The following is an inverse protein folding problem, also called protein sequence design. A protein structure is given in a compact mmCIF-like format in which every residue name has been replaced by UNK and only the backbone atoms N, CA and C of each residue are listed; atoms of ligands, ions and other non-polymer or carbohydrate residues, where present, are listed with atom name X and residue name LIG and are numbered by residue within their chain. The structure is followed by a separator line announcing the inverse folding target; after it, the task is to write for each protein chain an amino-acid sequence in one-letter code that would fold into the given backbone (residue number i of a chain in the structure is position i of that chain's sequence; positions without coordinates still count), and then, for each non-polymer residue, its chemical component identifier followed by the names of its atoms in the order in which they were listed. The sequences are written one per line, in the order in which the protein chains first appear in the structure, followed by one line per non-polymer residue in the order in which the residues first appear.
data_IF_668583472616
#
_entry.id   IF_668583472616
#
_cell.length_a   1.000
_cell.length_b   1.000
_cell.length_c   1.000
_cell.angle_alpha   90.00
_cell.angle_beta   90.00
_cell.angle_gamma   90.00
#
_symmetry.space_group_name_H-M   'P 1'
#
loop_
_entity.id
_entity.type
_entity.pdbx_description
1 polymer ?
#
# COMPACT_ATOMS: atom_id res chain seq x y z
N UNK A 1 -10.39 -13.74 14.91
CA UNK A 1 -9.67 -13.26 15.04
C UNK A 1 -8.41 -13.54 14.35
N UNK A 2 -8.11 -14.38 13.42
CA UNK A 2 -7.33 -14.65 12.21
C UNK A 2 -7.47 -13.74 11.19
N UNK A 3 -7.88 -12.58 10.87
CA UNK A 3 -8.43 -12.02 9.36
C UNK A 3 -7.55 -10.92 9.64
N UNK A 4 -7.06 -10.29 10.67
CA UNK A 4 -6.87 -9.22 11.08
C UNK A 4 -5.02 -9.22 10.78
N UNK A 5 -4.57 -10.31 10.76
CA UNK A 5 -3.16 -10.38 10.68
C UNK A 5 -2.26 -10.34 9.12
N UNK A 6 -3.66 -10.90 8.23
CA UNK A 6 -3.45 -11.28 6.83
C UNK A 6 -3.17 -9.75 5.86
N UNK A 7 -3.67 -8.77 6.52
CA UNK A 7 -3.27 -7.33 5.64
C UNK A 7 -1.62 -6.82 5.65
N UNK A 8 -1.10 -6.68 7.11
CA UNK A 8 0.26 -6.53 7.22
C UNK A 8 1.30 -7.96 6.56
N UNK A 9 0.73 -8.93 6.86
CA UNK A 9 1.88 -9.88 6.23
C UNK A 9 1.93 -10.50 4.72
N UNK A 10 0.78 -10.27 4.29
CA UNK A 10 0.32 -10.57 2.78
C UNK A 10 0.62 -9.23 1.86
N UNK A 11 0.40 -8.02 2.61
CA UNK A 11 0.20 -6.90 1.54
C UNK A 11 1.41 -6.27 1.88
N UNK A 12 2.08 -5.93 2.78
CA UNK A 12 3.46 -5.76 3.35
C UNK A 12 4.88 -6.27 3.73
N UNK A 13 4.70 -7.42 4.18
CA UNK A 13 5.93 -8.20 4.35
C UNK A 13 6.35 -8.77 3.37
N UNK A 14 5.44 -9.74 2.71
CA UNK A 14 5.39 -10.16 1.19
C UNK A 14 6.15 -10.14 0.39
N UNK A 15 6.14 -8.44 -0.14
CA UNK A 15 6.25 -7.50 -0.91
C UNK A 15 7.32 -7.19 -1.13
N UNK A 16 8.21 -7.11 0.39
CA UNK A 16 9.26 -6.70 1.27
C UNK A 16 10.29 -7.64 0.56
N UNK A 17 9.83 -8.75 1.10
CA UNK A 17 10.62 -10.04 1.62
C UNK A 17 10.94 -10.25 -0.21
N UNK A 18 9.73 -10.47 -1.20
CA UNK A 18 10.04 -10.87 -2.52
C UNK A 18 11.31 -9.87 -3.08
N UNK A 19 10.97 -8.49 -2.83
CA UNK A 19 11.47 -7.63 -3.72
C UNK A 19 13.16 -7.80 -2.94
N UNK A 20 13.51 -8.03 -1.85
CA UNK A 20 14.55 -8.12 -1.16
C UNK A 20 15.66 -9.32 -1.57
N UNK A 21 14.55 -10.50 -2.03
CA UNK A 21 15.38 -11.54 -2.67
C UNK A 21 15.64 -11.31 -4.31
N UNK A 22 14.77 -10.50 -5.10
CA UNK A 22 14.92 -10.13 -6.23
C UNK A 22 16.30 -8.85 -6.17
N UNK A 23 16.41 -7.70 -4.94
CA UNK A 23 17.32 -6.63 -5.56
C UNK A 23 18.46 -7.16 -5.83
N UNK A 24 19.33 -8.27 -5.45
CA UNK A 24 20.87 -8.10 -6.38
C UNK A 24 20.83 -8.54 -7.59
N UNK A 25 19.60 -9.03 -8.14
CA UNK A 25 19.19 -9.43 -9.71
C UNK A 25 18.82 -7.98 -10.48
N UNK A 26 18.00 -7.22 -9.92
CA UNK A 26 17.69 -5.85 -9.70
C UNK A 26 18.61 -5.11 -10.27
N UNK A 27 19.56 -4.92 -9.13
CA UNK A 27 20.87 -3.97 -9.38
C UNK A 27 21.95 -4.36 -10.52
N UNK A 28 22.19 -6.02 -10.98
CA UNK A 28 22.70 -6.26 -11.60
C UNK A 28 22.28 -5.92 -12.96
N UNK A 29 21.11 -5.84 -13.35
CA UNK A 29 20.25 -5.24 -14.51
C UNK A 29 20.42 -3.98 -14.29
N UNK A 30 20.32 -3.55 -14.09
CA UNK A 30 20.75 -1.92 -13.57
C UNK A 30 22.12 -1.03 -14.31
N UNK A 31 23.06 -1.93 -13.53
CA UNK A 31 24.22 -1.48 -13.85
C UNK A 31 24.47 -2.23 -15.40
N UNK A 32 24.27 -2.89 -15.96
CA UNK A 32 24.36 -3.38 -17.74
C UNK A 32 23.47 -2.75 -18.18
N UNK A 33 22.61 -1.79 -18.12
CA UNK A 33 21.87 -0.82 -19.33
C UNK A 33 22.88 0.20 -19.33
N UNK A 34 22.62 0.54 -20.36
CA UNK A 34 23.20 1.68 -21.31
C UNK A 34 22.73 3.13 -20.62
N UNK A 35 21.49 3.02 -20.21
CA UNK A 35 20.52 4.17 -19.99
C UNK A 35 20.35 4.01 -18.93
N UNK A 36 19.91 5.29 -18.07
CA UNK A 36 19.48 5.55 -16.40
C UNK A 36 18.08 5.00 -16.71
N UNK A 37 17.60 5.01 -15.25
CA UNK A 37 16.09 4.36 -14.93
C UNK A 37 15.20 3.28 -15.94
N UNK A 38 16.36 2.28 -16.15
CA UNK A 38 15.76 1.11 -16.73
C UNK A 38 15.20 0.06 -15.68
N UNK A 39 15.35 0.08 -14.72
CA UNK A 39 14.32 -0.66 -13.77
C UNK A 39 13.89 -0.47 -12.74
N UNK A 40 12.72 -0.93 -12.63
CA UNK A 40 11.45 -0.18 -11.98
C UNK A 40 10.55 -1.10 -11.38
N UNK A 41 10.92 -0.64 -10.17
CA UNK A 41 9.87 -1.21 -8.69
C UNK A 41 8.41 -1.02 -8.28
N UNK A 42 7.30 -1.42 -8.73
CA UNK A 42 5.78 -0.51 -8.95
C UNK A 42 5.14 -1.49 -7.26
N UNK A 43 4.99 -0.87 -6.56
CA UNK A 43 3.84 -1.40 -5.38
C UNK A 43 2.69 -0.20 -5.78
N UNK A 44 1.78 -1.07 -5.43
CA UNK A 44 0.94 -1.17 -5.29
C UNK A 44 -0.21 -1.11 -3.92
N UNK A 45 0.03 0.67 -3.80
CA UNK A 45 -0.78 1.20 -2.76
C UNK A 45 -2.84 1.44 -2.77
N UNK A 46 -2.81 1.97 -2.25
CA UNK A 46 -4.49 2.88 -1.80
C UNK A 46 -4.55 3.99 -1.65
N UNK A 47 -5.61 4.68 -1.97
CA UNK A 47 -6.13 6.29 -0.99
C UNK A 47 -6.55 5.54 0.68
N UNK A 48 -6.20 4.74 0.73
CA UNK A 48 -6.31 4.25 2.13
C UNK A 48 -5.54 4.43 3.12
N UNK A 49 -4.07 4.54 2.42
CA UNK A 49 -3.30 5.20 3.35
C UNK A 49 -2.87 6.65 4.13
N UNK A 50 -4.34 7.25 3.45
CA UNK A 50 -4.25 8.42 3.83
C UNK A 50 -4.88 8.36 5.12
N UNK A 51 -5.46 7.01 5.49
CA UNK A 51 -6.65 6.59 7.26
C UNK A 51 -5.51 5.86 7.99
N UNK A 52 -4.55 5.88 7.90
CA UNK A 52 -3.57 5.15 8.89
C UNK A 52 -3.21 5.60 9.95
N UNK A 53 -3.65 6.90 10.08
CA UNK A 53 -3.47 7.80 11.46
C UNK A 53 -1.83 8.37 11.42
N UNK A 54 -1.88 9.24 12.75
CA UNK A 54 -0.23 9.53 12.89
C UNK A 54 0.09 9.02 14.09
N UNK A 55 1.81 8.05 14.42
CA UNK A 55 2.18 7.81 13.50
C UNK A 55 1.28 7.08 12.48
N UNK A 56 1.85 6.67 10.67
CA UNK A 56 1.12 5.98 10.04
C UNK A 56 0.87 4.43 10.28
N UNK A 57 2.69 4.05 11.05
CA UNK A 57 2.64 2.72 11.51
C UNK A 57 2.65 2.63 13.26
N UNK A 58 1.81 1.74 13.39
CA UNK A 58 1.07 1.12 14.94
C UNK A 58 1.88 0.45 15.03
N UNK A 59 3.08 -0.14 15.48
CA UNK A 59 3.96 -1.14 15.87
C UNK A 59 3.55 -1.25 17.47
N UNK A 60 2.58 -1.05 17.82
CA UNK A 60 2.26 -1.28 19.60
C UNK A 60 0.96 -2.29 18.83
N UNK A 61 0.32 -2.40 17.64
CA UNK A 61 -0.67 -2.81 16.61
C UNK A 61 -0.16 -3.93 15.80
N UNK A 62 1.47 -4.53 15.99
CA UNK A 62 2.04 -5.33 14.70
C UNK A 62 2.32 -6.80 16.00
N UNK A 63 1.64 -7.15 17.06
CA UNK A 63 1.17 -8.44 18.02
C UNK A 63 0.14 -8.19 18.86
N UNK A 64 -0.32 -9.54 19.12
CA UNK A 64 -1.37 -9.67 19.78
C UNK A 64 -1.12 -8.52 21.20
N UNK A 65 -2.49 -8.23 21.65
CA UNK A 65 -2.38 -7.38 22.86
C UNK A 65 -2.97 -6.16 22.83
N UNK A 66 -3.08 -5.13 23.90
CA UNK A 66 -4.26 -4.18 23.95
C UNK A 66 -3.86 -3.18 22.64
N UNK A 67 -2.59 -3.24 22.46
CA UNK A 67 -2.30 -2.19 21.24
C UNK A 67 -3.19 -2.12 19.96
N UNK A 68 -3.07 -4.12 19.46
CA UNK A 68 -4.40 -4.31 18.60
C UNK A 68 -5.36 -4.39 18.63
N UNK A 69 -5.65 -4.66 20.12
CA UNK A 69 -7.40 -4.71 20.81
C UNK A 69 -8.15 -4.06 20.49
N UNK A 70 -7.51 -2.28 20.72
CA UNK A 70 -8.19 -1.12 20.13
C UNK A 70 -8.57 -0.69 19.00
N UNK A 71 -8.25 -1.65 18.20
CA UNK A 71 -8.95 -1.52 16.71
C UNK A 71 -10.21 -3.10 16.45
N UNK A 72 -11.11 -2.38 16.45
CA UNK A 72 -12.22 -2.96 16.23
C UNK A 72 -12.75 -3.68 14.69
N UNK A 73 -12.47 -2.51 13.92
CA UNK A 73 -12.37 -3.02 12.47
C UNK A 73 -11.33 -3.61 11.62
N UNK A 74 -11.27 -3.76 10.35
CA UNK A 74 -10.12 -4.20 9.48
C UNK A 74 -9.77 -3.46 8.64
N UNK A 75 -10.36 -1.47 8.45
CA UNK A 75 -9.86 -0.92 7.81
C UNK A 75 -8.67 -0.25 8.04
N UNK A 76 -8.72 -0.59 9.15
CA UNK A 76 -7.51 0.35 10.09
C UNK A 76 -6.19 -0.41 9.78
N UNK A 77 -6.16 -1.70 9.74
CA UNK A 77 -5.05 -2.93 9.26
C UNK A 77 -4.41 -2.55 7.61
N UNK A 78 -6.01 -2.48 7.21
CA UNK A 78 -5.82 -2.46 5.35
C UNK A 78 -4.80 -0.75 5.09
N UNK A 79 -5.76 0.14 5.66
CA UNK A 79 -4.37 1.18 5.68
C UNK A 79 -3.30 1.75 6.38
N UNK A 80 -2.86 0.87 7.43
CA UNK A 80 -1.81 0.98 7.86
C UNK A 80 -0.97 -0.06 6.40
N UNK A 81 -1.01 -1.32 6.31
CA UNK A 81 -0.52 -1.87 5.23
C UNK A 81 -0.31 -0.97 3.83
N UNK A 82 -1.40 -0.38 3.97
CA UNK A 82 -0.68 0.57 2.43
C UNK A 82 -0.13 2.00 2.77
N UNK A 83 0.17 2.23 3.76
CA UNK A 83 0.92 3.52 4.15
C UNK A 83 2.26 2.66 4.30
N UNK A 84 2.15 1.33 5.18
CA UNK A 84 3.61 0.62 5.07
C UNK A 84 4.24 0.60 3.77
N UNK A 85 3.52 0.35 2.34
CA UNK A 85 4.13 0.37 0.87
C UNK A 85 4.46 1.49 0.63
N UNK A 86 3.83 2.21 0.89
CA UNK A 86 4.16 4.03 0.45
C UNK A 86 5.70 4.25 1.21
N UNK A 87 6.03 4.44 2.48
CA UNK A 87 7.15 4.22 3.22
C UNK A 87 8.13 3.21 2.33
N UNK A 88 7.63 2.19 2.25
CA UNK A 88 8.40 1.15 1.53
C UNK A 88 9.04 1.31 0.38
N UNK A 89 8.33 2.21 -0.48
CA UNK A 89 8.52 2.57 -2.04
C UNK A 89 9.74 3.69 -1.99
N UNK A 90 9.03 4.62 -0.76
CA UNK A 90 10.44 5.63 -0.55
C UNK A 90 11.57 5.37 -0.52
N UNK A 91 11.89 4.66 0.95
CA UNK A 91 12.92 3.78 1.20
C UNK A 91 13.46 3.32 -0.14
N UNK A 92 13.02 2.09 -0.61
CA UNK A 92 14.20 1.72 -1.84
C UNK A 92 14.21 2.74 -3.09
N UNK A 93 13.32 3.91 -3.03
CA UNK A 93 13.87 5.07 -3.75
C UNK A 93 15.06 5.95 -3.05
N UNK A 94 15.11 6.19 -2.37
CA UNK A 94 16.07 6.63 -1.08
C UNK A 94 17.15 5.83 -1.21
N UNK A 95 17.26 4.51 -1.41
CA UNK A 95 18.71 3.75 -1.19
C UNK A 95 19.09 3.09 -2.57
N UNK A 96 18.38 3.10 -3.91
CA UNK A 96 18.49 2.61 -4.49
C UNK A 96 18.75 3.56 -6.23
N UNK A 97 17.78 4.62 -5.88
CA UNK A 97 18.14 5.79 -7.20
C UNK A 97 19.16 5.96 -7.70
N UNK A 98 20.32 6.55 -7.02
CA UNK A 98 21.63 6.35 -7.81
C UNK A 98 22.39 4.65 -8.24
N UNK A 99 21.68 3.66 -7.79
CA UNK A 99 21.92 2.54 -8.70
C UNK A 99 20.94 2.05 -9.91
N UNK A 100 20.39 3.31 -9.93
CA UNK A 100 19.34 2.88 -11.53
C UNK A 100 18.31 2.10 -11.34
N UNK A 101 17.64 1.86 -10.25
CA UNK A 101 16.27 2.01 -9.69
C UNK A 101 15.69 2.69 -9.33
N UNK A 102 14.47 2.96 -10.15
CA UNK A 102 13.35 3.42 -9.97
C UNK A 102 12.49 3.01 -8.73
N UNK A 103 11.48 3.65 -7.91
CA UNK A 103 10.62 2.44 -6.85
C UNK A 103 9.70 3.77 -6.89
N UNK A 104 7.84 3.06 -7.47
CA UNK A 104 6.73 3.80 -7.27
C UNK A 104 6.20 3.70 -6.44
N UNK A 105 4.73 4.45 -5.45
CA UNK A 105 3.96 3.77 -4.79
C UNK A 105 3.02 3.98 -5.65
N UNK A 106 2.01 3.23 -6.41
CA UNK A 106 0.98 3.75 -6.78
C UNK A 106 -0.61 2.92 -6.51
N UNK A 107 -1.10 4.30 -6.12
CA UNK A 107 -3.11 4.09 -5.88
C UNK A 107 -3.56 3.40 -7.44
N UNK A 108 -3.87 2.65 -7.57
CA UNK A 108 -4.44 2.57 -8.55
C UNK A 108 -5.69 3.26 -8.96
N UNK A 109 -6.45 3.48 -8.06
CA UNK A 109 -7.68 4.07 -7.84
C UNK A 109 -8.77 2.97 -8.11
N UNK A 110 -10.11 3.89 -7.78
CA UNK A 110 -11.09 2.67 -7.77
C UNK A 110 -12.09 1.67 -8.06
N UNK A 111 -11.55 0.48 -8.76
CA UNK A 111 -12.28 -0.29 -9.45
C UNK A 111 -13.26 -1.16 -9.44
N UNK A 112 -14.03 -1.75 -10.14
CA UNK A 112 -15.03 -2.93 -9.84
C UNK A 112 -14.36 -4.32 -9.34
N UNK A 113 -13.88 -4.38 -9.02
CA UNK A 113 -13.23 -5.89 -8.70
C UNK A 113 -13.30 -7.11 -7.49
N UNK A 114 -13.20 -7.96 -7.17
CA UNK A 114 -13.65 -8.99 -6.22
C UNK A 114 -13.12 -8.00 -4.58
N UNK A 115 -12.30 -7.32 -4.61
CA UNK A 115 -11.91 -6.94 -3.71
C UNK A 115 -12.77 -5.97 -3.00
N UNK A 116 -13.35 -5.42 -4.25
CA UNK A 116 -14.66 -4.19 -3.52
C UNK A 116 -16.02 -4.92 -3.15
N UNK A 117 -16.45 -5.87 -3.19
CA UNK A 117 -17.76 -6.68 -3.16
C UNK A 117 -18.40 -5.93 -2.19
N UNK A 118 -19.65 -5.58 -2.15
CA UNK A 118 -20.50 -5.22 -0.72
C UNK A 118 -20.28 -3.50 -0.65
N UNK A 119 -18.56 -2.77 -0.80
CA UNK A 119 -18.28 -1.93 -0.65
C UNK A 119 -18.70 -0.98 -1.93
N UNK A 120 -19.00 -1.60 -3.14
CA UNK A 120 -19.22 -0.95 -4.12
C UNK A 120 -20.52 -0.51 -4.03
N UNK A 121 -21.85 -1.54 -3.54
CA UNK A 121 -23.36 -1.07 -3.19
C UNK A 121 -23.23 -0.06 -2.33
N UNK A 122 -22.35 -0.35 -1.31
CA UNK A 122 -22.02 0.86 -0.18
C UNK A 122 -22.00 2.03 -0.84
N UNK A 123 -21.03 2.18 -1.57
CA UNK A 123 -20.73 3.76 -2.45
C UNK A 123 -20.95 3.47 -3.60
N UNK A 124 -21.74 3.05 -4.19
CA UNK A 124 -22.89 3.60 -5.20
C UNK A 124 -24.26 3.97 -4.59
N UNK A 125 -24.94 3.55 -3.77
CA UNK A 125 -26.01 3.80 -2.96
C UNK A 125 -25.47 5.12 -2.40
N UNK A 126 -24.53 5.40 -1.71
CA UNK A 126 -23.68 6.46 -1.27
C UNK A 126 -23.65 7.47 -1.82
N UNK A 127 -23.38 7.66 -3.27
CA UNK A 127 -22.95 8.59 -4.37
C UNK A 127 -24.44 8.58 -4.90
N UNK A 128 -24.82 8.44 -5.35
CA UNK A 128 -26.69 7.93 -5.41
C UNK A 128 -27.37 8.92 -4.63
N UNK A 129 -26.92 8.73 -3.75
CA UNK A 129 -27.82 9.80 -2.00
C UNK A 129 -26.80 11.08 -2.04
N UNK A 130 -25.73 11.31 -2.40
CA UNK A 130 -24.91 12.37 -2.30
C UNK A 130 -24.26 12.61 -3.39
N UNK A 131 -24.45 12.92 -4.28
CA UNK A 131 -23.59 13.20 -5.49
C UNK A 131 -22.70 14.52 -5.36
N UNK A 132 -22.46 14.85 -4.78
CA UNK A 132 -21.84 16.17 -4.00
C UNK A 132 -20.45 15.33 -3.30
N UNK A 133 -20.36 14.34 -2.89
CA UNK A 133 -19.87 13.36 -2.18
C UNK A 133 -18.47 12.75 -3.16
N UNK A 134 -19.15 12.23 -4.17
CA UNK A 134 -18.80 11.90 -5.29
C UNK A 134 -17.85 12.71 -5.91
N UNK A 135 -18.32 13.83 -6.30
CA UNK A 135 -17.30 14.91 -6.85
C UNK A 135 -15.91 15.39 -5.76
N UNK A 136 -16.38 15.16 -4.34
CA UNK A 136 -14.98 15.09 -4.03
C UNK A 136 -14.35 13.61 -3.83
N UNK A 137 -14.88 12.92 -3.76
CA UNK A 137 -14.41 11.49 -3.95
C UNK A 137 -13.43 11.47 -5.08
N UNK A 138 -13.93 11.80 -6.56
CA UNK A 138 -13.29 12.09 -7.83
C UNK A 138 -12.54 12.52 -7.83
N UNK A 139 -11.99 14.19 -6.86
CA UNK A 139 -11.12 15.35 -7.34
C UNK A 139 -9.73 14.45 -6.91
N UNK A 140 -8.68 14.63 -7.57
CA UNK A 140 -7.74 14.52 -7.64
C UNK A 140 -6.79 14.76 -6.67
#
# INVERSE_FOLDING_TARGET
MATTWLFIRTYSLGPFYFTKLLLPHLLQTARLSDTKDHVRIVNLTSSAHHFAGSPPIDFSSLKDGPGRRKYTDLDHFYAQSKAAMVLFSNELARRYAEKGVISLAVNPGNFATSLTRGIQDYWRNTFSANPEILAVYLSP
#
